data_IF_553290723474
#
_entry.id   IF_553290723474
#
_cell.length_a   1.000
_cell.length_b   1.000
_cell.length_c   1.000
_cell.angle_alpha   90.00
_cell.angle_beta   90.00
_cell.angle_gamma   90.00
#
_symmetry.space_group_name_H-M   'P 1'
#
loop_
_entity.id
_entity.type
_entity.pdbx_description
1 polymer ?
#
# COMPACT_ATOMS: atom_id res chain seq x y z
N UNK A 1 -10.92 -6.69 -34.47
CA UNK A 1 -12.24 -7.26 -33.65
C UNK A 1 -11.41 -6.95 -32.51
N UNK A 2 -12.65 -6.67 -31.64
CA UNK A 2 -12.34 -5.82 -30.43
C UNK A 2 -12.99 -7.04 -29.25
N UNK A 3 -12.49 -7.51 -28.33
CA UNK A 3 -12.64 -8.17 -27.57
C UNK A 3 -13.44 -7.74 -26.53
N UNK A 4 -14.29 -7.72 -25.63
CA UNK A 4 -15.03 -7.01 -24.67
C UNK A 4 -15.21 -8.43 -24.03
N UNK A 5 -15.34 -8.33 -22.41
CA UNK A 5 -16.42 -8.90 -21.33
C UNK A 5 -17.90 -9.61 -21.66
N UNK A 6 -18.39 -10.53 -21.69
CA UNK A 6 -19.43 -10.67 -21.59
C UNK A 6 -20.17 -9.88 -20.28
N UNK A 7 -19.35 -9.56 -19.26
CA UNK A 7 -20.13 -9.70 -17.61
C UNK A 7 -19.35 -7.94 -17.58
N UNK A 8 -20.71 -7.04 -17.38
CA UNK A 8 -20.80 -5.56 -17.24
C UNK A 8 -20.95 -4.94 -15.86
N UNK A 9 -20.45 -4.87 -14.78
CA UNK A 9 -19.96 -4.20 -13.73
C UNK A 9 -20.63 -2.38 -13.40
N UNK A 10 -20.91 -2.26 -12.71
CA UNK A 10 -21.23 -0.80 -11.78
C UNK A 10 -19.83 -0.41 -11.10
N UNK A 11 -19.03 0.19 -11.27
CA UNK A 11 -17.68 0.64 -10.35
C UNK A 11 -18.06 1.47 -10.00
N UNK A 12 -18.02 1.80 -8.08
CA UNK A 12 -18.47 2.75 -7.49
C UNK A 12 -17.40 3.99 -7.76
N UNK A 13 -17.98 5.16 -7.56
CA UNK A 13 -17.44 6.45 -7.82
C UNK A 13 -16.66 6.79 -6.36
N UNK A 14 -16.38 6.25 -5.98
CA UNK A 14 -15.41 6.80 -4.76
C UNK A 14 -13.98 6.32 -4.63
N UNK A 15 -13.15 6.85 -3.20
CA UNK A 15 -11.77 7.23 -3.36
C UNK A 15 -11.57 5.38 -2.70
N UNK A 16 -10.48 5.30 -3.02
CA UNK A 16 -9.80 4.01 -1.95
C UNK A 16 -10.17 3.34 -0.50
N UNK A 17 -10.16 4.63 0.00
CA UNK A 17 -9.89 4.23 1.74
C UNK A 17 -11.66 4.17 1.82
N UNK A 18 -12.32 4.87 1.45
CA UNK A 18 -13.57 5.47 1.73
C UNK A 18 -14.01 3.77 1.33
N UNK A 19 -13.84 3.38 -0.33
CA UNK A 19 -14.05 1.95 -0.73
C UNK A 19 -14.03 0.57 0.64
N UNK A 20 -12.41 1.07 0.86
CA UNK A 20 -12.12 -0.45 1.78
C UNK A 20 -12.71 -0.13 3.75
N UNK A 21 -12.80 0.99 3.62
CA UNK A 21 -13.02 1.50 5.21
C UNK A 21 -14.77 1.88 5.40
N UNK A 22 -15.57 1.98 4.06
CA UNK A 22 -17.53 2.17 4.51
C UNK A 22 -18.11 1.03 3.52
N UNK A 23 -17.06 0.63 2.72
CA UNK A 23 -18.07 -0.34 2.05
C UNK A 23 -18.43 -1.80 2.46
N UNK A 24 -19.53 -2.39 3.28
CA UNK A 24 -20.06 -3.43 2.98
C UNK A 24 -19.92 -4.46 2.70
N UNK A 25 -18.84 -4.80 1.71
CA UNK A 25 -18.26 -5.63 0.77
C UNK A 25 -17.41 -6.65 2.25
N UNK A 26 -16.99 -6.00 2.84
CA UNK A 26 -16.19 -6.06 4.20
C UNK A 26 -17.12 -6.45 5.03
N UNK A 27 -17.23 -7.97 5.44
CA UNK A 27 -18.25 -8.34 5.94
C UNK A 27 -17.59 -9.21 7.50
N UNK A 28 -16.43 -8.97 7.75
CA UNK A 28 -15.23 -9.61 8.71
C UNK A 28 -15.24 -9.06 9.83
N UNK A 29 -15.55 -9.25 11.25
CA UNK A 29 -15.60 -9.19 11.99
C UNK A 29 -13.80 -9.56 12.87
N UNK A 30 -13.21 -10.52 11.99
CA UNK A 30 -12.32 -10.97 12.60
C UNK A 30 -10.72 -9.97 11.62
N UNK A 31 -10.04 -11.02 11.96
CA UNK A 31 -8.17 -10.77 11.45
C UNK A 31 -8.70 -10.54 9.62
N UNK A 32 -8.04 -9.15 9.16
CA UNK A 32 -8.32 -9.03 8.01
C UNK A 32 -6.89 -9.14 7.17
N UNK A 33 -5.59 -8.79 8.26
CA UNK A 33 -4.41 -9.44 8.01
C UNK A 33 -3.75 -10.19 9.61
N UNK A 34 -3.19 -11.05 9.06
CA UNK A 34 -2.55 -11.98 10.01
C UNK A 34 -0.66 -11.94 9.79
N UNK A 35 -0.26 -11.71 10.74
CA UNK A 35 1.06 -12.19 11.33
C UNK A 35 1.50 -13.58 10.86
N UNK A 36 2.21 -13.95 10.15
CA UNK A 36 2.10 -15.85 9.72
C UNK A 36 3.56 -16.12 10.54
N UNK A 37 3.99 -15.37 11.28
CA UNK A 37 5.18 -16.06 12.26
C UNK A 37 4.49 -15.58 14.27
N UNK A 38 3.74 -14.81 14.25
CA UNK A 38 2.61 -14.55 15.34
C UNK A 38 1.25 -14.35 15.05
N UNK A 39 0.21 -15.72 14.70
CA UNK A 39 -1.07 -15.48 14.50
C UNK A 39 -1.89 -14.92 15.51
N UNK A 40 -1.27 -14.56 16.44
CA UNK A 40 -1.72 -13.69 17.41
C UNK A 40 -1.89 -12.08 17.43
N UNK A 41 -0.80 -11.67 16.81
CA UNK A 41 -0.92 -10.14 16.30
C UNK A 41 -1.57 -10.76 14.54
N UNK A 42 -2.61 -9.67 14.95
CA UNK A 42 -3.43 -9.45 13.58
C UNK A 42 -4.30 -7.97 13.96
N UNK A 43 -4.67 -7.63 12.49
CA UNK A 43 -5.58 -6.20 12.22
C UNK A 43 -6.93 -6.85 11.78
N UNK A 44 -7.35 -6.51 12.72
CA UNK A 44 -9.14 -6.01 12.04
C UNK A 44 -9.17 -5.02 11.04
N UNK A 45 -10.45 -4.95 10.36
CA UNK A 45 -10.74 -3.69 9.81
C UNK A 45 -10.41 -2.37 10.68
N UNK A 46 -11.26 -2.17 12.17
CA UNK A 46 -10.94 -1.04 12.80
C UNK A 46 -9.60 -0.45 13.43
N UNK A 47 -8.59 -1.74 13.65
CA UNK A 47 -7.87 -1.97 13.97
C UNK A 47 -6.67 -1.14 12.58
N UNK A 48 -7.00 -1.80 11.44
CA UNK A 48 -5.80 -1.00 10.33
C UNK A 48 -6.37 0.42 9.97
N UNK A 49 -7.65 0.32 10.17
CA UNK A 49 -8.06 1.91 9.39
C UNK A 49 -7.78 3.29 10.72
N UNK A 50 -7.81 2.73 12.27
CA UNK A 50 -6.98 3.44 13.34
C UNK A 50 -5.41 3.51 13.00
N UNK A 51 -4.82 2.43 12.95
CA UNK A 51 -3.19 2.44 12.53
C UNK A 51 -3.24 3.69 11.37
N UNK A 52 -4.02 3.32 9.97
CA UNK A 52 -3.84 4.05 8.61
C UNK A 52 -3.99 5.63 9.48
N UNK A 53 -5.38 6.20 9.83
CA UNK A 53 -5.40 7.68 10.23
C UNK A 53 -3.88 8.15 11.06
N UNK A 54 -3.55 7.22 12.67
CA UNK A 54 -2.43 7.63 13.16
C UNK A 54 -1.29 7.26 12.43
N UNK A 55 -0.71 6.66 11.93
CA UNK A 55 0.24 6.92 10.85
C UNK A 55 0.32 7.90 9.42
N UNK A 56 -0.73 8.68 9.22
CA UNK A 56 -0.94 9.59 8.44
C UNK A 56 -1.19 10.53 9.01
N UNK A 57 -1.32 10.85 10.40
CA UNK A 57 -0.87 11.84 11.05
C UNK A 57 0.12 12.04 11.11
N UNK A 58 1.24 11.47 11.40
CA UNK A 58 2.15 11.54 11.48
C UNK A 58 3.03 11.70 10.42
N UNK A 59 2.86 11.49 9.69
CA UNK A 59 3.60 11.55 8.15
C UNK A 59 2.93 13.10 8.43
N UNK A 60 1.77 13.58 8.00
CA UNK A 60 1.71 14.77 7.97
C UNK A 60 2.24 16.02 8.49
N UNK A 61 2.52 15.75 10.09
CA UNK A 61 2.90 16.21 11.02
C UNK A 61 4.68 15.81 11.27
N UNK A 62 5.15 15.28 11.35
CA UNK A 62 6.23 14.54 11.50
C UNK A 62 7.10 14.65 10.51
N UNK A 63 7.23 14.25 9.61
CA UNK A 63 7.74 13.99 7.90
C UNK A 63 7.24 15.06 7.03
N UNK A 64 6.34 16.10 7.16
CA UNK A 64 5.74 17.29 6.70
C UNK A 64 5.39 16.73 5.56
N UNK A 65 4.76 15.63 5.13
CA UNK A 65 4.41 15.02 3.67
C UNK A 65 3.10 16.41 3.43
N UNK A 66 3.20 16.66 2.03
CA UNK A 66 2.28 17.26 1.37
C UNK A 66 1.49 16.03 0.32
N UNK A 67 0.08 17.03 -0.15
CA UNK A 67 -0.27 15.94 -1.31
C UNK A 67 0.22 16.19 -2.65
N UNK A 68 0.03 14.57 -2.53
CA UNK A 68 0.51 14.18 -4.00
C UNK A 68 2.46 14.06 -3.92
N UNK A 69 2.93 13.99 -2.49
CA UNK A 69 4.27 13.56 -2.14
C UNK A 69 4.09 12.07 -2.32
N UNK A 70 5.32 11.25 -2.70
CA UNK A 70 5.20 10.36 -2.34
C UNK A 70 6.02 9.55 -1.33
N UNK A 71 5.58 8.38 -1.15
CA UNK A 71 5.86 7.57 0.21
C UNK A 71 7.06 6.33 -0.34
N UNK A 72 7.96 5.50 0.19
CA UNK A 72 8.75 4.84 -0.58
C UNK A 72 8.25 3.67 0.16
N UNK A 73 8.21 2.40 0.58
CA UNK A 73 8.47 1.26 1.31
C UNK A 73 9.53 0.15 0.34
N UNK A 74 10.77 0.67 1.58
CA UNK A 74 12.11 -0.55 1.27
C UNK A 74 11.95 -1.32 2.17
N UNK A 75 11.00 -2.36 2.09
CA UNK A 75 10.86 -3.69 3.38
C UNK A 75 10.42 -4.72 2.64
N UNK A 76 10.75 -5.98 3.78
CA UNK A 76 10.09 -7.11 3.67
C UNK A 76 8.48 -6.76 3.84
N UNK A 77 7.68 -7.74 3.31
CA UNK A 77 6.33 -8.05 4.17
C UNK A 77 6.15 -8.24 5.74
N UNK A 78 5.41 -7.23 6.17
CA UNK A 78 4.81 -7.03 7.17
C UNK A 78 3.84 -6.59 7.69
N UNK A 79 3.24 -7.07 8.75
CA UNK A 79 1.66 -6.55 8.96
C UNK A 79 1.55 -4.50 8.95
N UNK A 80 2.71 -4.39 9.14
CA UNK A 80 2.80 -2.69 8.80
C UNK A 80 2.92 -2.27 7.10
N UNK A 81 2.67 -3.43 6.36
CA UNK A 81 3.15 -2.72 4.99
C UNK A 81 1.57 -2.44 4.17
N UNK A 82 0.83 -2.86 4.97
CA UNK A 82 -0.80 -2.90 4.35
C UNK A 82 -0.67 -1.38 5.01
N UNK A 83 -0.21 -0.95 5.85
CA UNK A 83 -1.04 0.11 6.84
C UNK A 83 0.38 0.97 6.35
N UNK A 84 1.23 1.20 5.85
CA UNK A 84 2.16 2.26 5.19
C UNK A 84 1.61 2.66 3.87
N UNK A 85 1.38 1.56 3.15
CA UNK A 85 0.51 1.86 1.98
C UNK A 85 -0.89 2.64 1.60
N UNK A 86 -1.69 2.45 3.07
CA UNK A 86 -3.22 3.19 3.19
C UNK A 86 -2.89 4.46 4.02
N UNK A 87 -1.88 4.72 4.98
CA UNK A 87 -1.55 5.93 5.47
C UNK A 87 -1.02 6.71 4.74
N UNK A 88 -0.04 6.59 3.57
CA UNK A 88 0.27 7.34 2.19
C UNK A 88 -0.80 7.92 1.46
N UNK A 89 -1.54 6.84 1.19
CA UNK A 89 -2.93 7.53 -0.02
C UNK A 89 -3.84 8.86 1.40
N UNK A 90 -3.95 8.24 2.57
CA UNK A 90 -4.88 8.69 3.66
C UNK A 90 -4.30 9.52 3.94
N UNK A 91 -3.05 10.31 4.08
CA UNK A 91 -2.01 11.45 4.01
C UNK A 91 -2.41 12.55 2.68
N UNK A 92 -2.88 11.80 1.51
CA UNK A 92 -3.46 12.85 0.63
C UNK A 92 -1.95 12.26 -0.29
N UNK A 93 -1.10 11.62 -0.19
CA UNK A 93 0.42 11.56 -0.77
C UNK A 93 0.13 9.99 -1.49
N UNK A 94 0.90 9.73 -2.36
CA UNK A 94 1.44 8.58 -3.00
C UNK A 94 2.49 7.33 -2.61
N UNK A 95 1.75 6.22 -2.58
CA UNK A 95 2.34 5.31 -1.67
C UNK A 95 3.54 4.20 -3.28
N UNK A 96 4.46 4.15 -3.37
CA UNK A 96 5.16 3.45 -3.66
C UNK A 96 6.66 2.02 -3.33
N UNK A 97 6.19 0.94 -3.58
CA UNK A 97 7.05 -0.70 -3.35
C UNK A 97 8.20 -0.23 -3.95
N UNK A 98 9.43 -0.61 -3.15
CA UNK A 98 10.91 -0.77 -3.55
C UNK A 98 11.17 -2.68 -3.50
N UNK A 99 11.77 -2.74 -4.35
CA UNK A 99 12.37 -4.48 -3.88
C UNK A 99 13.35 -4.47 -3.02
N UNK A 100 12.88 -5.10 -1.98
CA UNK A 100 13.88 -5.03 -0.81
C UNK A 100 15.09 -5.52 -0.46
N UNK A 101 15.81 -6.68 -2.16
CA UNK A 101 16.86 -6.61 -2.43
C UNK A 101 17.80 -5.71 -3.69
N UNK A 102 17.32 -4.61 -3.23
CA UNK A 102 18.03 -3.25 -4.10
C UNK A 102 18.94 -2.90 -3.77
N UNK A 103 19.79 -2.99 -4.37
CA UNK A 103 21.57 -1.87 -4.26
C UNK A 103 20.97 -0.66 -3.75
N UNK A 104 22.09 0.07 -3.31
CA UNK A 104 21.69 1.56 -3.34
C UNK A 104 21.72 2.10 -4.63
N UNK A 105 22.33 1.70 -5.16
CA UNK A 105 22.23 2.46 -6.57
C UNK A 105 21.27 2.13 -7.27
N UNK A 106 20.11 0.68 -6.92
CA UNK A 106 18.97 0.61 -7.76
C UNK A 106 18.28 1.38 -6.72
N UNK A 107 18.10 1.60 -5.87
CA UNK A 107 17.20 2.09 -5.04
C UNK A 107 17.14 3.57 -4.85
N UNK A 108 18.38 4.39 -5.28
CA UNK A 108 18.52 5.77 -5.94
C UNK A 108 17.98 5.81 -6.96
N UNK A 109 18.03 5.27 -8.68
CA UNK A 109 17.09 5.06 -9.47
C UNK A 109 15.31 5.31 -9.13
N UNK A 110 15.07 4.56 -8.02
CA UNK A 110 14.04 4.41 -7.82
C UNK A 110 13.44 5.43 -7.51
N UNK A 111 13.99 6.27 -6.45
CA UNK A 111 14.02 7.15 -5.70
C UNK A 111 13.86 8.77 -6.31
N UNK A 112 14.69 8.51 -7.58
CA UNK A 112 14.88 9.86 -8.17
C UNK A 112 13.33 9.76 -9.47
N UNK A 113 13.27 8.52 -9.60
CA UNK A 113 12.25 8.38 -10.43
C UNK A 113 11.05 8.94 -10.08
N UNK A 114 10.69 7.97 -8.55
CA UNK A 114 9.37 8.32 -7.81
C UNK A 114 9.36 9.83 -7.52
N UNK A 115 10.54 10.44 -6.94
CA UNK A 115 10.59 12.24 -5.89
C UNK A 115 10.12 11.80 -4.75
N UNK A 116 9.97 10.26 -4.30
CA UNK A 116 9.86 10.42 -2.88
C UNK A 116 10.45 11.05 -1.75
N UNK A 117 9.64 11.63 -0.78
CA UNK A 117 10.11 12.23 0.12
C UNK A 117 10.39 11.59 2.14
N UNK A 118 9.56 10.20 1.58
CA UNK A 118 10.00 9.65 2.68
C UNK A 118 10.55 8.18 2.34
N UNK A 119 10.67 7.24 3.37
CA UNK A 119 11.20 5.68 3.10
C UNK A 119 10.84 5.39 4.32
N UNK A 120 9.99 4.44 4.24
CA UNK A 120 10.09 3.10 5.05
C UNK A 120 10.84 1.73 4.79
N UNK A 121 11.82 1.82 5.89
CA UNK A 121 12.87 0.55 6.18
C UNK A 121 12.94 -0.40 7.09
N UNK A 122 13.12 -1.61 6.97
CA UNK A 122 13.67 -2.05 8.43
C UNK A 122 14.90 -1.70 8.53
N UNK A 123 15.50 -2.90 9.45
CA UNK A 123 16.61 -2.40 10.04
C UNK A 123 17.94 -3.07 8.94
N UNK A 124 17.69 -4.40 8.86
CA UNK A 124 18.81 -5.43 7.96
C UNK A 124 18.97 -4.75 6.40
N UNK A 125 18.13 -3.19 6.30
CA UNK A 125 18.54 -2.93 4.85
C UNK A 125 18.69 -1.07 5.41
N UNK A 126 18.72 -0.68 6.45
CA UNK A 126 18.98 0.78 6.94
C UNK A 126 19.80 1.42 6.01
N UNK A 127 21.45 0.18 6.22
CA UNK A 127 22.39 1.28 5.54
C UNK A 127 22.23 1.19 4.17
N UNK A 128 21.39 0.51 3.40
CA UNK A 128 21.24 0.73 2.29
C UNK A 128 20.05 1.68 1.87
N UNK A 129 19.24 2.09 2.52
CA UNK A 129 18.12 3.31 2.36
C UNK A 129 19.01 4.34 2.93
N UNK A 130 20.33 4.66 3.98
CA UNK A 130 21.13 5.74 4.24
C UNK A 130 21.82 6.44 2.59
N UNK A 131 22.60 5.20 2.46
CA UNK A 131 23.44 5.48 1.21
C UNK A 131 21.87 5.95 0.07
N UNK A 132 21.63 5.60 -0.50
CA UNK A 132 20.14 6.03 -1.06
C UNK A 132 20.02 7.74 -1.31
N UNK A 133 19.38 7.65 0.30
CA UNK A 133 18.68 8.60 0.99
C UNK A 133 19.81 9.59 0.88
N UNK A 134 20.91 10.04 0.97
CA UNK A 134 22.15 10.69 1.25
C UNK A 134 22.28 11.17 -0.42
N UNK A 135 22.22 10.33 -1.57
CA UNK A 135 22.95 10.50 -3.04
C UNK A 135 21.71 10.96 -3.61
N UNK A 136 20.31 10.90 -3.28
CA UNK A 136 19.37 11.80 -3.79
C UNK A 136 18.98 13.44 -2.78
N UNK A 137 20.00 13.25 -1.65
CA UNK A 137 19.85 14.50 -0.16
C UNK A 137 18.59 14.61 0.43
N UNK A 138 17.78 13.41 0.91
CA UNK A 138 17.22 13.50 1.31
C UNK A 138 17.31 13.09 2.89
N UNK A 139 17.20 14.19 3.69
CA UNK A 139 17.50 14.19 5.49
C UNK A 139 16.88 12.50 5.99
N UNK A 140 18.09 12.74 6.95
CA UNK A 140 17.53 11.13 7.92
C UNK A 140 16.42 10.86 8.91
N UNK A 141 15.68 12.51 8.90
CA UNK A 141 14.26 12.35 9.17
C UNK A 141 13.28 12.37 8.11
N UNK A 142 13.72 11.58 7.24
CA UNK A 142 12.95 11.37 5.86
C UNK A 142 12.31 9.44 5.82
N UNK A 143 13.47 9.53 7.17
CA UNK A 143 13.62 7.44 6.77
C UNK A 143 13.06 7.69 8.45
N UNK A 144 12.24 6.10 8.11
CA UNK A 144 11.01 5.82 9.11
C UNK A 144 11.63 4.07 9.04
N UNK A 145 12.06 3.53 10.06
CA UNK A 145 12.49 2.36 10.47
C UNK A 145 10.65 1.10 11.05
N UNK A 146 10.33 0.52 10.24
CA UNK A 146 9.55 -0.56 10.57
C UNK A 146 10.07 -1.95 11.30
N UNK A 147 10.00 -1.63 12.73
CA UNK A 147 10.24 -2.24 13.36
C UNK A 147 9.25 -3.17 14.34
N UNK A 148 9.29 -4.44 14.17
CA UNK A 148 8.62 -5.22 14.94
C UNK A 148 9.17 -5.81 16.48
N UNK A 149 10.39 -5.29 16.67
CA UNK A 149 11.26 -5.43 17.96
C UNK A 149 11.53 -4.38 18.79
N UNK A 150 10.83 -5.00 20.39
CA UNK A 150 11.48 -3.85 20.93
C UNK A 150 12.97 -3.20 21.40
N UNK A 151 13.45 -3.66 20.41
CA UNK A 151 15.05 -3.05 20.49
C UNK A 151 15.05 -1.67 20.46
N UNK A 152 16.11 -1.13 20.71
CA UNK A 152 16.01 0.29 20.83
C UNK A 152 16.55 0.75 19.30
N UNK A 153 15.90 1.95 18.65
CA UNK A 153 15.90 2.65 17.24
C UNK A 153 17.52 3.29 17.17
N UNK A 154 17.72 2.87 16.43
CA UNK A 154 19.32 3.85 15.89
C UNK A 154 19.25 5.20 16.31
N UNK A 155 19.74 6.16 16.85
CA UNK A 155 19.48 7.43 17.21
C UNK A 155 19.41 8.32 15.94
N UNK A 156 18.87 9.34 15.84
CA UNK A 156 18.55 10.22 14.51
C UNK A 156 17.47 9.73 13.33
N UNK A 157 17.25 8.82 14.01
CA UNK A 157 15.62 8.58 12.98
C UNK A 157 14.15 8.21 13.44
N UNK A 158 13.32 8.12 13.10
CA UNK A 158 11.92 7.58 13.36
C UNK A 158 11.62 5.98 13.19
N UNK A 159 11.08 5.78 14.37
CA UNK A 159 10.90 4.43 14.33
C UNK A 159 9.23 4.64 13.66
N UNK A 160 8.65 3.61 13.12
CA UNK A 160 7.14 3.37 12.97
C UNK A 160 6.13 3.97 14.04
N UNK A 161 6.51 3.62 15.20
CA UNK A 161 5.55 3.78 16.38
C UNK A 161 5.84 5.71 16.75
N UNK A 162 7.09 5.91 16.08
CA UNK A 162 6.63 7.72 16.74
C UNK A 162 5.60 8.75 16.05
N UNK A 163 5.79 7.96 14.72
CA UNK A 163 4.71 8.40 14.05
C UNK A 163 2.83 8.23 14.15
N UNK A 164 2.60 7.38 15.51
CA UNK A 164 1.61 7.68 15.33
C UNK A 164 0.74 8.19 16.68
N UNK A 165 1.52 9.39 17.11
CA UNK A 165 0.55 10.01 18.21
C UNK A 165 -0.81 11.34 17.23
N UNK A 166 -0.93 11.29 16.28
CA UNK A 166 -2.18 12.17 15.60
C UNK A 166 -2.79 11.10 14.78
N UNK A 167 -4.21 11.61 14.99
CA UNK A 167 -4.48 10.85 13.61
C UNK A 167 -5.08 12.13 12.76
N UNK A 168 -4.92 11.31 11.32
CA UNK A 168 -5.52 12.35 9.99
C UNK A 168 -6.80 11.56 9.59
N UNK A 169 -7.59 12.43 9.39
CA UNK A 169 -8.76 11.92 8.50
C UNK A 169 -8.83 12.33 6.97
N UNK A 170 -8.86 11.43 6.05
CA UNK A 170 -9.04 11.93 4.37
C UNK A 170 -9.96 12.60 4.14
N UNK A 171 -9.59 13.12 3.27
CA UNK A 171 -11.06 13.99 2.18
C UNK A 171 -11.60 12.65 1.52
N UNK A 172 -13.43 12.48 1.90
CA UNK A 172 -14.17 11.60 0.96
C UNK A 172 -14.49 12.19 -0.16
N UNK A 173 -14.00 11.56 -1.67
CA UNK A 173 -14.16 11.98 -2.99
C UNK A 173 -14.87 11.06 -3.86
N UNK A 174 -16.02 11.84 -4.16
CA UNK A 174 -17.10 11.11 -5.07
C UNK A 174 -17.50 11.42 -6.72
N UNK A 175 -16.34 12.49 -6.64
CA UNK A 175 -15.86 12.77 -8.58
C UNK A 175 -15.62 12.17 -9.49
N UNK A 176 -15.93 11.69 -10.13
CA UNK A 176 -15.34 10.29 -10.87
C UNK A 176 -13.96 11.07 -11.96
N UNK A 177 -14.15 12.26 -12.15
CA UNK A 177 -13.32 13.19 -13.03
C UNK A 177 -11.70 13.01 -12.08
N UNK A 178 -12.13 13.36 -10.63
CA UNK A 178 -10.78 13.96 -9.94
C UNK A 178 -10.48 12.07 -9.42
N UNK A 179 -11.45 11.19 -9.48
CA UNK A 179 -11.35 9.78 -9.27
C UNK A 179 -9.87 9.04 -9.85
N UNK A 180 -10.03 9.52 -11.22
CA UNK A 180 -9.85 8.89 -12.75
C UNK A 180 -8.15 9.92 -13.09
N UNK A 181 -8.24 10.41 -12.37
CA UNK A 181 -6.45 11.66 -12.78
C UNK A 181 -5.93 11.44 -11.03
N UNK A 182 -6.51 11.37 -10.06
CA UNK A 182 -5.23 11.19 -8.47
C UNK A 182 -4.85 10.00 -8.31
N UNK A 183 -3.60 9.94 -8.56
CA UNK A 183 -2.94 8.91 -8.18
C UNK A 183 -3.12 8.62 -7.20
N UNK A 184 -2.95 7.35 -6.78
CA UNK A 184 -2.68 6.64 -5.21
C UNK A 184 -1.55 6.45 -4.91
N UNK A 185 -1.11 5.61 -6.61
CA UNK A 185 0.33 4.24 -6.41
C UNK A 185 0.96 4.36 -7.45
N UNK A 186 2.20 4.43 -7.13
CA UNK A 186 3.76 4.37 -8.24
C UNK A 186 3.77 2.31 -8.77
N UNK A 187 3.69 2.13 -9.22
CA UNK A 187 4.07 0.92 -9.83
C UNK A 187 5.12 0.62 -11.07
N UNK A 188 6.16 0.04 -10.82
CA UNK A 188 7.11 0.26 -11.75
C UNK A 188 7.37 -1.02 -11.79
N UNK A 189 7.46 -0.54 -13.61
CA UNK A 189 7.75 -1.30 -14.80
C UNK A 189 8.94 -1.84 -15.11
N UNK A 190 9.81 -2.63 -15.45
CA UNK A 190 11.10 -2.74 -16.27
C UNK A 190 11.08 -2.11 -17.53
N UNK A 191 9.86 -1.71 -18.31
CA UNK A 191 9.76 -1.32 -19.60
C UNK A 191 10.42 -1.92 -20.53
N UNK A 192 10.58 -1.88 -21.70
CA UNK A 192 11.46 -2.51 -23.01
C UNK A 192 12.35 -1.92 -23.28
N UNK A 193 12.28 -0.88 -22.95
CA UNK A 193 13.72 0.35 -23.29
C UNK A 193 14.23 0.72 -21.88
N UNK A 194 14.50 -0.22 -21.52
CA UNK A 194 15.93 -0.30 -20.31
C UNK A 194 15.54 0.64 -19.18
N UNK A 195 14.73 1.40 -19.08
CA UNK A 195 14.99 2.23 -17.79
C UNK A 195 13.81 2.03 -17.20
N UNK A 196 13.47 1.85 -15.74
CA UNK A 196 12.09 1.72 -15.25
C UNK A 196 11.26 2.82 -15.21
N UNK A 197 10.01 2.46 -15.45
CA UNK A 197 8.95 3.56 -15.73
C UNK A 197 8.22 3.37 -14.32
N UNK A 198 7.62 4.72 -14.06
CA UNK A 198 6.47 4.60 -12.52
C UNK A 198 5.59 4.80 -13.57
N UNK A 199 4.36 3.83 -13.53
CA UNK A 199 3.03 4.26 -13.91
C UNK A 199 1.90 4.02 -12.76
N UNK A 200 1.55 5.28 -13.61
CA UNK A 200 0.47 6.14 -12.47
C UNK A 200 -0.27 5.23 -11.89
N UNK A 201 -1.16 4.79 -10.76
CA UNK A 201 -2.39 4.03 -10.73
C UNK A 201 -2.93 5.01 -9.87
N UNK A 202 -4.58 5.05 -10.28
CA UNK A 202 -5.51 6.00 -9.37
C UNK A 202 -6.18 5.49 -8.63
N UNK A 203 -6.84 6.41 -7.54
CA UNK A 203 -8.07 5.78 -6.86
C UNK A 203 -9.04 4.86 -7.96
N UNK A 204 -9.52 5.40 -8.87
CA UNK A 204 -10.53 4.96 -10.19
C UNK A 204 -10.04 3.27 -10.39
N UNK A 205 -8.59 3.55 -10.71
CA UNK A 205 -8.64 2.26 -11.14
C UNK A 205 -7.68 1.03 -9.87
N UNK A 206 -8.13 1.53 -8.82
CA UNK A 206 -7.97 0.58 -7.80
C UNK A 206 -8.92 0.05 -7.73
N UNK A 207 -10.04 0.90 -7.31
CA UNK A 207 -11.58 0.54 -6.68
C UNK A 207 -12.42 -0.19 -7.94
N UNK A 208 -11.98 0.25 -9.64
CA UNK A 208 -12.48 -0.64 -10.84
C UNK A 208 -11.89 -2.09 -10.81
N UNK A 209 -10.58 -2.04 -10.14
CA UNK A 209 -9.89 -3.56 -10.34
C UNK A 209 -10.59 -4.25 -9.00
N UNK A 210 -10.39 -3.74 -7.70
CA UNK A 210 -11.34 -4.42 -6.57
C UNK A 210 -13.00 -5.03 -6.90
N UNK A 211 -13.44 -4.49 -7.59
CA UNK A 211 -14.94 -4.71 -8.21
C UNK A 211 -14.75 -6.16 -8.97
N UNK A 212 -13.67 -5.75 -9.84
CA UNK A 212 -13.50 -6.64 -11.31
C UNK A 212 -13.06 -7.74 -10.46
N UNK A 213 -12.14 -7.91 -9.68
CA UNK A 213 -11.83 -9.28 -8.90
C UNK A 213 -12.55 -9.61 -8.25
N UNK A 214 -13.41 -9.42 -7.44
CA UNK A 214 -14.82 -9.54 -6.20
C UNK A 214 -15.57 -10.09 -7.29
N UNK A 215 -16.19 -9.36 -8.44
CA UNK A 215 -17.13 -9.80 -9.65
C UNK A 215 -16.70 -10.94 -9.74
N UNK A 216 -15.50 -11.19 -10.40
CA UNK A 216 -14.94 -12.95 -10.72
C UNK A 216 -15.18 -14.04 -9.44
N UNK A 217 -14.85 -13.04 -8.27
CA UNK A 217 -15.13 -14.47 -7.14
C UNK A 217 -16.57 -14.36 -7.32
N UNK A 218 -17.27 -14.07 -7.32
CA UNK A 218 -18.87 -14.13 -6.95
C UNK A 218 -19.35 -15.37 -8.33
N UNK A 219 -19.33 -14.82 -9.56
CA UNK A 219 -19.19 -15.67 -10.61
C UNK A 219 -18.70 -17.18 -10.50
N UNK A 220 -17.30 -17.10 -10.25
CA UNK A 220 -16.88 -18.62 -9.47
C UNK A 220 -17.63 -18.98 -8.60
N UNK A 221 -18.20 -18.82 -7.61
CA UNK A 221 -18.72 -19.10 -6.59
C UNK A 221 -20.48 -19.28 -6.87
N UNK A 222 -20.70 -18.64 -8.12
CA UNK A 222 -22.10 -19.22 -8.92
C UNK A 222 -22.05 -20.14 -9.77
N UNK A 223 -21.04 -20.10 -10.37
CA UNK A 223 -20.63 -21.95 -11.30
C UNK A 223 -20.18 -22.88 -10.35
N UNK A 224 -19.89 -22.92 -9.69
CA UNK A 224 -19.50 -23.54 -8.69
C UNK A 224 -19.34 -24.08 -7.12
N UNK A 225 -20.81 -24.77 -6.64
CA UNK A 225 -21.01 -24.65 -5.56
C UNK A 225 -19.99 -25.07 -4.25
N UNK A 226 -18.90 -25.87 -5.32
CA UNK A 226 -17.60 -26.24 -4.26
C UNK A 226 -16.65 -25.63 -3.96
N UNK A 227 -16.57 -25.41 -2.53
CA UNK A 227 -15.65 -24.97 -2.04
C UNK A 227 -14.22 -25.02 -2.78
N UNK A 228 -13.93 -25.91 -2.82
CA UNK A 228 -12.26 -26.04 -2.90
C UNK A 228 -11.56 -25.50 -4.76
N UNK A 229 -13.23 -25.25 -5.33
CA UNK A 229 -12.92 -24.53 -6.56
C UNK A 229 -13.22 -23.26 -6.99
N UNK A 230 -13.73 -22.68 -5.18
CA UNK A 230 -13.62 -21.18 -5.25
C UNK A 230 -12.33 -20.70 -4.45
N UNK A 231 -11.91 -19.36 -4.68
CA UNK A 231 -10.97 -18.58 -4.11
C UNK A 231 -11.48 -18.53 -3.02
N UNK A 232 -10.18 -19.40 -1.50
CA UNK A 232 -10.16 -19.52 0.07
C UNK A 232 -10.15 -18.18 0.88
N UNK A 233 -11.08 -18.32 1.64
CA UNK A 233 -11.20 -16.48 2.55
C UNK A 233 -10.11 -16.10 3.27
N UNK A 234 -8.91 -17.29 3.27
CA UNK A 234 -7.71 -16.98 3.80
C UNK A 234 -6.86 -17.20 2.67
N UNK A 235 -5.63 -16.05 2.23
CA UNK A 235 -5.00 -16.11 1.55
C UNK A 235 -3.01 -15.61 2.15
N UNK A 236 -2.33 -16.78 1.97
CA UNK A 236 -0.60 -16.68 2.48
C UNK A 236 -0.64 -15.23 1.32
N UNK A 237 0.02 -14.13 2.24
CA UNK A 237 0.60 -13.09 1.52
C UNK A 237 2.11 -13.33 1.08
N UNK A 238 2.81 -14.17 0.61
CA UNK A 238 4.00 -14.50 0.40
C UNK A 238 4.67 -13.83 -0.78
N UNK A 239 3.60 -13.32 -1.97
CA UNK A 239 3.67 -12.67 -2.99
C UNK A 239 4.47 -10.95 -2.22
N UNK A 240 5.52 -10.82 -2.76
CA UNK A 240 5.99 -9.30 -2.54
C UNK A 240 4.98 -7.97 -2.31
N UNK A 241 4.55 -7.70 -1.74
CA UNK A 241 3.70 -6.42 -1.27
C UNK A 241 3.97 -5.01 -2.14
N UNK A 242 5.29 -4.99 -1.99
CA UNK A 242 5.84 -4.09 -3.43
C UNK A 242 5.45 -4.24 -4.75
N UNK A 243 5.01 -5.46 -5.25
CA UNK A 243 5.27 -5.76 -6.65
C UNK A 243 3.54 -5.44 -7.07
N UNK A 244 3.20 -5.31 -7.93
CA UNK A 244 1.84 -4.58 -8.71
C UNK A 244 0.62 -5.62 -8.57
N UNK A 245 1.20 -7.23 -8.92
CA UNK A 245 0.52 -8.20 -8.99
C UNK A 245 -0.19 -8.31 -7.43
N UNK A 246 0.74 -8.17 -6.17
CA UNK A 246 -0.11 -8.36 -5.05
C UNK A 246 -1.27 -6.72 -4.57
N UNK A 247 -0.74 -5.69 -5.00
CA UNK A 247 -1.18 -4.62 -5.25
C UNK A 247 -2.70 -4.56 -5.87
N UNK A 248 -2.59 -5.28 -6.53
CA UNK A 248 -4.01 -5.60 -7.22
C UNK A 248 -4.90 -7.17 -7.53
N UNK A 249 -4.66 -7.99 -6.39
CA UNK A 249 -5.53 -8.93 -6.37
C UNK A 249 -4.58 -9.04 -5.16
N UNK A 250 -5.39 -10.06 -3.49
CA UNK A 250 -6.97 -9.30 -3.11
C UNK A 250 -6.22 -8.35 -2.25
N UNK A 251 -5.18 -8.07 -1.93
CA UNK A 251 -4.87 -6.72 -0.84
C UNK A 251 -5.94 -5.72 -0.62
N UNK A 252 -6.83 -5.46 -1.48
CA UNK A 252 -7.27 -4.05 -1.41
C UNK A 252 -9.21 -5.15 -1.55
N UNK A 253 -9.17 -6.50 -1.10
CA UNK A 253 -10.33 -6.99 -1.31
C UNK A 253 -10.50 -7.85 -0.31
N UNK A 254 -10.60 -7.53 1.43
CA UNK A 254 -10.81 -7.55 2.25
C UNK A 254 -11.98 -8.99 2.55
N UNK A 255 -11.91 -9.96 2.16
CA UNK A 255 -12.69 -10.96 2.63
C UNK A 255 -13.13 -11.55 3.84
#
# INVERSE_FOLDING_TARGET
>A
MMFSSRYEIEIPKVDVLTYLFRSSAIRNNGFIFLDAENPTDGLSKEQLEERVKRLAGGLRRTIGLQENDVVLAFAENSIWYPVIILAAICAGGVFTGANPLYTSMELTRHLRTSGAKCIFTDRQRLDTAVQAANTVGLPKTSIVIVDQSNETKPCGYHGIHDLLDVAFSWEVIHDAEVLADKTAVLNFSSGTTGNPKACMITHRNLVANSEQQLYLHDVACWRSPDSKRTIPRIHCGFLPLYHASKFLTPTFVLY
#
